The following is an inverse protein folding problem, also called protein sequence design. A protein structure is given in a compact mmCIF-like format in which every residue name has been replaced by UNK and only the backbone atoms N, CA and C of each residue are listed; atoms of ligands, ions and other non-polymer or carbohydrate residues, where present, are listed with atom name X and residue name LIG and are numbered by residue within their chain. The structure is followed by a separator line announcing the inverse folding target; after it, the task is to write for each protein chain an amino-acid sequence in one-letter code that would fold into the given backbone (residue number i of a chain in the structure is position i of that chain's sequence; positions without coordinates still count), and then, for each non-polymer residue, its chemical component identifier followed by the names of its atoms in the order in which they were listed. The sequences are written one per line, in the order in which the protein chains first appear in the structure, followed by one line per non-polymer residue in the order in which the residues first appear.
data_IF_691609767144
#
_entry.id   IF_691609767144
#
_cell.length_a   1.000
_cell.length_b   1.000
_cell.length_c   1.000
_cell.angle_alpha   90.00
_cell.angle_beta   90.00
_cell.angle_gamma   90.00
#
_symmetry.space_group_name_H-M   'P 1'
#
loop_
_entity.id
_entity.type
_entity.pdbx_description
1 polymer ?
#
# COMPACT_ATOMS: atom_id res chain seq x y z
N UNK A 1 -15.19 29.35 -7.05
CA UNK A 1 -15.21 28.68 -6.04
C UNK A 1 -13.78 27.65 -6.07
N UNK A 2 -12.66 28.19 -5.17
CA UNK A 2 -11.39 27.51 -5.35
C UNK A 2 -11.63 25.78 -5.22
N UNK A 3 -10.98 25.67 -5.95
CA UNK A 3 -11.17 23.80 -5.76
C UNK A 3 -10.58 23.28 -4.73
N UNK A 4 -11.40 22.84 -3.78
CA UNK A 4 -10.61 22.54 -2.55
C UNK A 4 -9.65 21.54 -2.73
N UNK A 5 -8.47 21.57 -2.40
CA UNK A 5 -6.99 20.27 -3.31
C UNK A 5 -7.55 19.36 -3.03
N UNK A 6 -7.83 18.37 -3.72
CA UNK A 6 -8.43 17.25 -3.63
C UNK A 6 -6.69 15.89 -2.72
N UNK A 7 -6.25 16.42 -1.51
CA UNK A 7 -4.93 15.92 -1.32
C UNK A 7 -5.28 14.73 -0.36
N UNK A 8 -6.65 14.19 -0.67
CA UNK A 8 -7.29 12.49 0.06
C UNK A 8 -7.05 11.64 -1.24
N UNK A 9 -7.25 11.77 -2.65
CA UNK A 9 -7.50 11.23 -3.67
C UNK A 9 -6.63 11.21 -4.84
N UNK A 10 -5.84 12.94 -5.04
CA UNK A 10 -4.61 12.92 -5.46
C UNK A 10 -3.08 13.48 -4.89
N UNK A 11 -3.21 12.96 -3.59
CA UNK A 11 -2.52 13.69 -2.75
C UNK A 11 -1.02 14.04 -3.65
N UNK A 12 -0.34 13.23 -4.81
CA UNK A 12 0.66 13.25 -5.63
C UNK A 12 0.98 14.69 -5.80
N UNK A 13 -0.63 14.84 -6.13
CA UNK A 13 -0.32 16.32 -7.42
C UNK A 13 -0.20 17.79 -6.53
N UNK A 14 -0.27 17.22 -4.93
CA UNK A 14 -0.05 18.28 -3.82
C UNK A 14 1.50 18.34 -3.80
N UNK A 15 2.27 16.83 -3.63
CA UNK A 15 3.17 16.79 -3.75
C UNK A 15 4.32 17.19 -4.61
N UNK A 16 3.68 16.98 -6.09
CA UNK A 16 4.42 17.75 -7.21
C UNK A 16 4.09 19.65 -6.74
N UNK A 17 3.17 20.25 -6.36
CA UNK A 17 2.88 21.53 -6.36
C UNK A 17 4.21 22.18 -5.29
N UNK A 18 4.31 21.46 -4.18
CA UNK A 18 5.36 21.62 -3.30
C UNK A 18 6.70 21.21 -3.72
N UNK A 19 7.08 20.45 -4.63
CA UNK A 19 8.14 19.94 -5.39
C UNK A 19 8.42 21.40 -6.22
N UNK A 20 7.80 21.72 -7.16
CA UNK A 20 8.00 22.63 -8.17
C UNK A 20 7.94 24.05 -7.56
N UNK A 21 8.08 24.24 -6.31
CA UNK A 21 7.61 25.21 -5.79
C UNK A 21 9.43 25.61 -4.90
N UNK A 22 9.80 24.46 -4.55
CA UNK A 22 10.91 24.63 -4.44
C UNK A 22 12.14 23.12 -4.74
N UNK A 23 12.24 22.98 -5.98
CA UNK A 23 12.71 22.19 -6.55
C UNK A 23 13.93 21.78 -6.15
N UNK A 24 14.90 22.86 -6.08
CA UNK A 24 16.40 22.58 -5.71
C UNK A 24 16.79 22.50 -4.35
N UNK A 25 15.44 22.71 -3.53
CA UNK A 25 15.38 22.64 -2.01
C UNK A 25 15.37 21.06 -1.03
N UNK A 26 16.43 20.54 -0.73
CA UNK A 26 15.78 19.29 0.12
C UNK A 26 14.77 19.39 0.84
N UNK A 27 14.69 20.74 1.11
CA UNK A 27 13.54 21.05 2.53
C UNK A 27 12.37 20.58 1.68
N UNK A 28 11.60 20.40 0.63
CA UNK A 28 10.20 20.25 0.43
C UNK A 28 9.84 19.26 1.04
N UNK A 29 10.97 17.95 1.06
CA UNK A 29 10.43 16.98 1.77
C UNK A 29 9.57 17.19 2.95
N UNK A 30 10.76 17.99 4.02
CA UNK A 30 9.34 18.48 5.23
C UNK A 30 8.32 19.31 4.95
N UNK A 31 8.38 20.15 3.86
CA UNK A 31 6.94 20.75 3.52
C UNK A 31 6.30 19.71 3.33
N UNK A 32 6.19 18.70 2.58
CA UNK A 32 5.41 17.98 2.48
C UNK A 32 5.02 17.17 3.61
N UNK A 33 5.51 16.62 4.44
CA UNK A 33 5.16 16.15 6.17
C UNK A 33 4.69 16.75 6.63
N UNK A 34 4.83 18.59 6.69
CA UNK A 34 4.39 19.24 7.79
C UNK A 34 2.71 20.02 6.65
N UNK A 35 2.67 20.05 5.88
CA UNK A 35 1.58 20.01 4.88
C UNK A 35 0.10 18.74 5.27
N UNK A 36 1.14 17.52 5.13
CA UNK A 36 0.04 16.37 5.30
C UNK A 36 -0.04 16.03 7.23
N UNK A 37 0.57 16.34 8.06
CA UNK A 37 0.68 16.26 9.37
C UNK A 37 -0.42 17.35 9.76
N UNK A 38 -0.48 18.64 9.24
CA UNK A 38 -1.27 19.50 9.76
C UNK A 38 -2.78 19.27 8.93
N UNK A 39 -2.52 18.62 7.60
CA UNK A 39 -4.06 18.30 7.26
C UNK A 39 -4.66 17.12 8.03
N UNK A 40 -4.25 16.38 8.52
CA UNK A 40 -4.29 15.07 9.03
C UNK A 40 -4.95 15.86 10.66
N UNK A 41 -4.64 17.02 11.46
CA UNK A 41 -5.03 17.53 12.50
C UNK A 41 -6.50 18.01 12.34
N UNK A 42 -6.35 18.82 11.33
CA UNK A 42 -8.40 19.75 10.63
C UNK A 42 -9.21 18.61 11.00
N UNK A 43 -10.22 19.09 11.63
CA UNK A 43 -12.04 18.57 11.46
C UNK A 43 -11.51 17.03 11.48
N UNK A 44 -10.70 16.04 12.36
CA UNK A 44 -10.77 14.67 12.19
C UNK A 44 -10.12 14.58 11.33
N UNK A 45 -9.67 14.84 10.39
CA UNK A 45 -9.45 14.66 8.80
C UNK A 45 -8.91 13.25 8.66
N UNK A 46 -8.26 12.84 9.54
CA UNK A 46 -7.76 11.26 9.79
C UNK A 46 -8.76 10.38 10.02
N UNK A 47 -10.08 10.63 10.18
CA UNK A 47 -11.25 9.51 9.98
C UNK A 47 -11.89 9.26 7.99
N UNK A 48 -11.44 10.37 7.73
CA UNK A 48 -11.74 10.33 6.39
C UNK A 48 -10.54 9.93 5.63
N UNK A 49 -9.66 9.84 5.91
CA UNK A 49 -8.54 8.73 5.17
C UNK A 49 -9.11 7.15 5.35
N UNK A 50 -8.97 6.62 4.49
CA UNK A 50 -9.37 4.70 4.07
C UNK A 50 -8.46 4.08 4.85
N UNK A 51 -8.72 3.17 5.83
CA UNK A 51 -8.05 2.15 5.97
C UNK A 51 -7.66 0.77 5.14
N UNK A 52 -6.39 0.23 5.40
CA UNK A 52 -6.24 -0.96 4.47
C UNK A 52 -6.59 -2.13 5.51
N UNK A 53 -6.53 -1.88 6.67
CA UNK A 53 -7.48 -2.69 7.55
C UNK A 53 -9.05 -3.18 7.52
N UNK A 54 -9.55 -2.06 7.17
CA UNK A 54 -11.44 -2.31 6.60
C UNK A 54 -11.65 -1.86 5.56
N UNK A 55 -10.88 -1.30 4.85
CA UNK A 55 -11.24 -1.95 3.18
C UNK A 55 -10.46 -2.76 2.19
N UNK A 56 -11.01 -3.24 1.39
CA UNK A 56 -10.79 -4.09 0.69
C UNK A 56 -10.17 -3.48 -0.30
N UNK A 57 -8.66 -3.60 -0.87
CA UNK A 57 -7.78 -3.26 -1.77
C UNK A 57 -8.47 -2.23 -3.13
N UNK A 58 -9.46 -3.56 -3.89
CA UNK A 58 -9.67 -3.12 -5.12
C UNK A 58 -10.64 -2.02 -5.03
N UNK A 59 -10.88 -1.48 -4.06
CA UNK A 59 -12.13 -0.37 -3.57
C UNK A 59 -11.63 0.97 -3.35
N UNK A 60 -9.51 1.22 -3.28
CA UNK A 60 -9.02 1.97 -2.88
C UNK A 60 -8.92 2.06 -4.14
N UNK A 61 -8.85 3.30 -4.58
CA UNK A 61 -7.87 4.41 -5.86
C UNK A 61 -6.50 4.87 -5.82
N UNK A 62 -6.24 3.74 -7.09
CA UNK A 62 -4.70 3.76 -6.99
C UNK A 62 -4.02 5.47 -6.65
N UNK A 63 -3.15 5.48 -5.86
CA UNK A 63 -2.27 7.02 -5.66
C UNK A 63 -3.08 7.90 -5.19
N UNK A 64 -3.48 7.26 -3.71
CA UNK A 64 -4.64 7.95 -2.87
C UNK A 64 -3.73 7.59 -1.63
N UNK A 65 -4.33 8.62 -0.69
CA UNK A 65 -3.57 8.48 0.70
C UNK A 65 -4.60 7.30 1.27
N UNK A 66 -3.71 6.72 2.25
CA UNK A 66 -4.46 5.78 3.00
C UNK A 66 -3.58 5.44 4.48
N UNK A 67 -4.43 4.96 5.31
CA UNK A 67 -3.59 4.77 6.84
C UNK A 67 -3.80 2.94 6.97
N UNK A 68 -2.54 2.55 7.46
CA UNK A 68 -2.47 1.18 7.77
C UNK A 68 -1.82 1.13 9.12
N UNK A 69 -2.74 0.06 10.20
CA UNK A 69 -2.68 -0.11 11.27
C UNK A 69 -1.83 -1.73 11.28
N UNK A 70 -0.80 -1.87 11.49
CA UNK A 70 0.07 -2.80 11.30
C UNK A 70 0.70 -3.68 12.28
N UNK A 71 1.23 -4.60 11.91
CA UNK A 71 2.61 -5.33 13.16
C UNK A 71 3.80 -5.39 12.17
N UNK A 72 4.54 -4.97 11.88
CA UNK A 72 6.23 -4.86 11.63
C UNK A 72 6.48 -6.29 11.81
N UNK A 73 6.99 -6.99 10.62
CA UNK A 73 7.16 -8.39 10.60
C UNK A 73 8.82 -8.43 10.79
N UNK A 74 9.16 -7.81 9.20
CA UNK A 74 10.64 -7.86 9.34
C UNK A 74 10.62 -6.92 8.44
N UNK A 75 12.34 -6.19 8.44
CA UNK A 75 12.53 -5.16 7.53
C UNK A 75 13.47 -6.15 6.34
N UNK A 76 13.37 -5.38 5.41
CA UNK A 76 14.35 -5.99 4.26
C UNK A 76 15.71 -5.07 4.17
N UNK A 77 16.53 -5.59 3.27
CA UNK A 77 17.57 -3.95 3.09
C UNK A 77 17.30 -2.78 2.10
N UNK A 78 17.84 -1.58 2.18
CA UNK A 78 16.98 -0.36 2.13
C UNK A 78 17.49 -0.78 0.34
N UNK A 79 16.15 -0.48 -0.31
CA UNK A 79 16.33 0.52 -1.78
C UNK A 79 16.84 1.33 -2.56
N UNK A 80 17.96 1.55 -3.09
CA UNK A 80 18.05 2.77 -3.73
C UNK A 80 16.98 3.45 -4.71
N UNK A 81 16.82 4.66 -5.04
CA UNK A 81 15.72 5.05 -5.89
C UNK A 81 16.58 6.46 -6.47
N UNK A 82 15.79 7.17 -7.19
CA UNK A 82 16.43 8.40 -7.76
C UNK A 82 14.94 8.56 -6.66
N UNK A 83 15.55 9.82 -5.65
CA UNK A 83 14.82 10.96 -5.32
C UNK A 83 13.89 11.86 -6.30
N UNK A 84 15.45 12.96 -6.60
CA UNK A 84 15.12 13.67 -7.96
C UNK A 84 15.66 13.31 -9.26
N UNK A 85 14.79 13.42 -10.34
CA UNK A 85 15.51 13.25 -11.50
C UNK A 85 15.04 14.19 -12.21
N UNK A 86 16.02 14.13 -13.65
CA UNK A 86 15.06 15.03 -14.97
C UNK A 86 14.78 13.80 -16.12
N UNK A 87 13.66 14.46 -16.26
CA UNK A 87 13.17 13.76 -17.84
C UNK A 87 12.95 14.88 -18.86
N UNK A 88 14.35 14.37 -20.10
CA UNK A 88 13.93 14.89 -21.60
C UNK A 88 13.24 14.17 -22.46
N UNK A 89 12.14 15.53 -23.02
CA UNK A 89 11.89 15.29 -24.27
C UNK A 89 12.48 14.87 -25.53
N UNK A 90 12.58 13.74 -26.21
CA UNK A 90 13.83 13.79 -27.26
C UNK A 90 13.21 13.96 -28.53
N UNK A 91 12.13 14.93 -28.95
CA UNK A 91 11.75 15.45 -29.80
C UNK A 91 11.81 17.19 -29.60
N UNK A 92 11.19 17.84 -28.59
CA UNK A 92 11.11 18.95 -27.81
C UNK A 92 12.38 19.54 -27.30
N UNK A 93 13.08 18.57 -27.08
CA UNK A 93 14.30 18.80 -25.93
C UNK A 93 13.77 19.72 -24.67
N UNK A 94 12.71 19.33 -24.17
CA UNK A 94 11.80 19.94 -22.96
C UNK A 94 12.81 19.36 -21.61
N UNK A 95 12.53 19.62 -20.99
CA UNK A 95 13.31 19.25 -19.24
C UNK A 95 12.53 19.36 -18.54
N UNK A 96 11.46 18.27 -17.93
CA UNK A 96 11.17 18.50 -16.84
C UNK A 96 11.81 17.57 -15.38
N UNK A 97 11.47 18.36 -14.78
CA UNK A 97 11.93 17.78 -12.82
C UNK A 97 10.93 16.74 -12.49
N UNK A 98 11.12 15.40 -11.71
CA UNK A 98 10.70 14.85 -11.20
C UNK A 98 11.21 14.11 -9.63
N UNK A 99 10.26 14.08 -8.53
CA UNK A 99 10.53 12.77 -7.42
C UNK A 99 10.05 11.68 -7.79
N UNK A 100 10.91 10.96 -6.78
CA UNK A 100 10.91 9.48 -7.18
C UNK A 100 10.30 8.91 -6.05
N UNK A 101 10.33 9.93 -4.08
CA UNK A 101 9.88 9.37 -3.29
C UNK A 101 9.27 8.21 -3.13
N UNK A 102 7.56 8.84 -3.47
CA UNK A 102 6.45 8.19 -3.33
C UNK A 102 6.23 7.29 -4.48
N UNK A 103 6.92 6.95 -5.60
CA UNK A 103 6.24 5.96 -6.98
C UNK A 103 7.90 5.39 -6.33
N UNK A 104 7.02 3.72 -7.11
CA UNK A 104 7.81 2.54 -7.39
C UNK A 104 8.60 2.98 -8.73
N UNK A 105 7.63 3.18 -9.82
CA UNK A 105 8.19 3.20 -11.38
C UNK A 105 8.43 5.22 -11.71
N UNK A 106 9.54 5.29 -11.60
CA UNK A 106 9.72 6.30 -12.35
C UNK A 106 8.79 7.36 -13.37
N UNK A 107 8.48 8.07 -13.71
CA UNK A 107 7.29 9.10 -14.50
C UNK A 107 8.06 9.44 -15.86
N UNK A 108 8.21 9.05 -16.97
CA UNK A 108 8.53 8.49 -18.11
C UNK A 108 7.47 8.65 -19.37
N UNK A 109 6.99 9.37 -20.33
CA UNK A 109 6.35 9.68 -21.27
C UNK A 109 7.00 8.77 -22.55
N UNK A 110 5.87 8.64 -23.31
CA UNK A 110 6.09 7.97 -24.26
C UNK A 110 7.40 8.31 -25.26
N UNK A 111 7.99 9.75 -25.33
CA UNK A 111 9.22 10.21 -25.80
C UNK A 111 9.91 10.74 -24.84
N UNK A 112 9.65 10.81 -23.61
CA UNK A 112 10.86 10.91 -22.68
C UNK A 112 11.79 10.14 -22.26
N UNK A 113 13.10 10.45 -21.81
CA UNK A 113 14.30 9.66 -21.31
C UNK A 113 14.68 10.32 -19.82
N UNK A 114 15.22 9.51 -18.74
CA UNK A 114 15.97 10.20 -17.96
C UNK A 114 17.07 10.58 -18.32
N UNK A 115 17.83 12.01 -17.78
CA UNK A 115 19.03 12.46 -17.95
C UNK A 115 19.58 12.01 -16.76
N UNK A 116 20.76 10.83 -17.42
CA UNK A 116 21.53 10.19 -16.54
C UNK A 116 22.38 10.88 -16.40
N UNK A 117 22.77 12.19 -16.35
CA UNK A 117 23.53 12.83 -16.35
C UNK A 117 23.84 13.44 -14.09
N UNK A 118 25.08 12.73 -13.51
CA UNK A 118 24.82 12.54 -12.22
C UNK A 118 24.50 13.97 -11.26
N UNK A 119 24.83 14.92 -12.10
CA UNK A 119 24.90 16.10 -11.75
C UNK A 119 23.15 16.44 -11.51
N UNK A 120 22.21 16.00 -12.14
CA UNK A 120 20.87 16.30 -12.09
C UNK A 120 19.91 15.07 -11.34
N UNK A 121 20.93 14.11 -10.81
CA UNK A 121 19.83 12.92 -9.96
C UNK A 121 20.73 13.06 -8.71
N UNK A 122 19.49 13.24 -7.76
CA UNK A 122 19.70 12.79 -6.30
C UNK A 122 19.40 11.71 -6.14
N UNK A 123 19.85 10.64 -5.32
CA UNK A 123 19.75 9.01 -4.92
C UNK A 123 19.09 9.18 -3.77
N UNK A 124 18.58 8.77 -3.36
CA UNK A 124 18.27 8.74 -1.50
C UNK A 124 18.03 6.79 -1.41
N UNK A 125 17.71 6.25 -0.16
CA UNK A 125 17.35 4.99 -0.25
C UNK A 125 16.45 5.24 0.90
N UNK A 126 15.79 3.67 0.82
CA UNK A 126 13.86 3.70 1.17
C UNK A 126 14.01 2.20 2.29
N UNK A 127 14.34 2.16 3.69
CA UNK A 127 14.01 0.82 4.51
C UNK A 127 11.84 0.79 3.96
N UNK A 128 12.14 -0.71 3.71
CA UNK A 128 10.70 -1.09 3.08
C UNK A 128 11.25 -2.73 4.47
N UNK A 129 9.43 -2.37 4.96
CA UNK A 129 9.02 -3.01 5.92
C UNK A 129 7.83 -4.28 5.62
N UNK A 130 7.99 -5.47 5.94
CA UNK A 130 7.29 -6.32 5.68
C UNK A 130 6.11 -6.31 7.18
N UNK A 131 4.66 -5.48 6.59
CA UNK A 131 3.91 -5.46 7.69
C UNK A 131 2.23 -6.23 7.43
N UNK A 132 1.34 -6.85 8.51
CA UNK A 132 0.68 -7.73 7.95
C UNK A 132 -0.53 -7.06 9.32
N UNK A 133 -1.43 -7.40 9.12
CA UNK A 133 -2.04 -6.88 9.90
C UNK A 133 -2.77 -7.12 11.23
N UNK A 134 -2.64 -6.50 12.59
CA UNK A 134 -2.14 -6.65 13.94
C UNK A 134 -2.36 -8.15 13.95
N UNK A 135 -1.65 -9.03 14.22
CA UNK A 135 -2.29 -10.63 15.15
C UNK A 135 -3.05 -10.24 16.49
N UNK A 136 -4.22 -11.59 16.41
CA UNK A 136 -4.95 -11.67 17.46
C UNK A 136 -5.69 -10.41 17.65
N UNK A 137 -5.92 -9.91 16.91
CA UNK A 137 -6.16 -8.01 17.21
C UNK A 137 -8.29 -8.81 17.69
N UNK A 138 -8.71 -7.93 18.46
CA UNK A 138 -10.19 -8.22 19.18
C UNK A 138 -10.97 -7.89 18.62
N UNK A 139 -12.64 -8.59 18.20
CA UNK A 139 -13.29 -7.57 17.25
C UNK A 139 -13.56 -6.54 18.52
N UNK A 140 -13.64 -6.05 19.31
CA UNK A 140 -14.33 -4.72 19.61
C UNK A 140 -13.42 -3.32 19.53
N UNK A 141 -12.13 -3.90 18.91
CA UNK A 141 -10.77 -2.89 18.76
C UNK A 141 -11.23 -2.92 17.55
N UNK A 142 -11.28 -3.59 15.92
CA UNK A 142 -11.67 -3.27 14.82
C UNK A 142 -13.00 -2.58 14.79
N UNK A 143 -13.77 -2.97 15.39
CA UNK A 143 -15.41 -2.37 15.38
C UNK A 143 -15.21 -0.82 15.61
N UNK A 144 -15.08 -0.79 16.92
CA UNK A 144 -13.80 0.63 17.32
C UNK A 144 -13.52 1.15 16.20
N UNK A 145 -12.71 0.94 15.41
CA UNK A 145 -11.63 1.96 14.65
C UNK A 145 -12.33 1.89 13.31
N UNK A 146 -13.53 1.19 13.06
CA UNK A 146 -14.69 1.00 11.59
C UNK A 146 -15.55 1.89 12.20
N UNK A 147 -16.05 1.84 13.44
CA UNK A 147 -16.98 2.99 13.96
C UNK A 147 -16.56 4.41 13.95
N UNK A 148 -15.51 4.66 13.70
CA UNK A 148 -14.64 6.06 14.15
C UNK A 148 -14.67 6.20 12.24
N UNK A 149 -14.35 5.62 11.23
CA UNK A 149 -14.26 5.55 10.03
C UNK A 149 -15.68 6.36 9.09
N UNK A 150 -14.87 7.20 8.35
CA UNK A 150 -15.62 8.41 7.47
C UNK A 150 -15.44 7.96 6.15
N UNK A 151 -14.10 7.27 5.99
CA UNK A 151 -13.90 7.00 4.80
C UNK A 151 -14.97 6.37 3.85
N UNK A 152 -15.02 7.31 2.71
CA UNK A 152 -16.27 6.90 1.70
C UNK A 152 -15.35 6.31 0.72
N UNK A 153 -15.21 5.14 0.50
CA UNK A 153 -14.89 4.27 -0.86
C UNK A 153 -15.81 3.58 -1.65
N UNK A 154 -15.34 3.63 -3.33
CA UNK A 154 -16.13 3.20 -3.91
C UNK A 154 -15.82 2.10 -4.74
N UNK A 155 -16.62 0.89 -4.93
CA UNK A 155 -15.87 -0.24 -5.57
C UNK A 155 -16.07 -0.27 -6.83
N UNK A 156 -14.05 -0.04 -7.47
CA UNK A 156 -13.89 -0.02 -8.33
C UNK A 156 -14.32 -1.55 -9.36
N UNK A 157 -14.64 -2.53 -8.92
CA UNK A 157 -15.45 -3.58 -9.69
C UNK A 157 -16.60 -4.13 -8.24
N UNK A 158 -17.62 -4.93 -9.21
CA UNK A 158 -18.66 -5.65 -8.80
C UNK A 158 -18.28 -6.51 -7.77
N UNK A 159 -17.40 -6.63 -7.31
CA UNK A 159 -16.82 -8.07 -6.53
C UNK A 159 -17.29 -7.58 -5.02
N UNK A 160 -18.49 -8.22 -4.41
CA UNK A 160 -18.73 -8.65 -3.00
C UNK A 160 -18.06 -9.55 -2.06
N UNK A 161 -17.18 -9.60 -1.16
CA UNK A 161 -15.89 -10.67 -0.60
C UNK A 161 -16.88 -11.47 0.15
N UNK A 162 -17.38 -12.92 -0.02
CA UNK A 162 -17.81 -13.49 0.69
C UNK A 162 -16.82 -14.13 1.59
N UNK A 163 -16.87 -13.49 2.94
CA UNK A 163 -15.72 -14.10 3.59
C UNK A 163 -16.00 -15.35 4.62
N UNK A 164 -16.84 -16.44 4.24
CA UNK A 164 -16.71 -17.58 4.38
C UNK A 164 -15.15 -18.29 4.71
N UNK A 165 -15.01 -18.20 6.28
CA UNK A 165 -13.78 -19.22 6.39
C UNK A 165 -14.61 -20.83 6.51
N UNK A 166 -13.81 -21.47 5.82
CA UNK A 166 -14.58 -23.19 5.97
C UNK A 166 -14.74 -23.62 7.40
N UNK A 167 -16.09 -24.10 7.09
CA UNK A 167 -15.81 -24.11 8.50
C UNK A 167 -15.32 -25.78 9.03
N UNK A 168 -14.93 -26.18 10.16
CA UNK A 168 -14.26 -27.60 10.52
C UNK A 168 -15.70 -28.28 10.41
N UNK A 169 -15.44 -29.19 9.73
CA UNK A 169 -16.63 -30.40 9.53
C UNK A 169 -15.81 -31.35 10.84
N UNK A 170 -17.04 -31.97 11.68
CA UNK A 170 -16.85 -32.57 12.67
C UNK A 170 -15.97 -33.91 12.07
N UNK A 171 -15.42 -34.96 12.02
CA UNK A 171 -14.78 -35.77 11.53
C UNK A 171 -15.77 -37.07 12.86
N UNK A 172 -16.73 -37.13 12.19
CA UNK A 172 -17.64 -38.01 12.90
C UNK A 172 -16.98 -40.08 12.69
N UNK A 173 -16.81 -40.44 13.96
CA UNK A 173 -16.51 -41.88 14.28
C UNK A 173 -16.08 -42.77 13.35
N UNK A 174 -14.59 -42.50 13.82
CA UNK A 174 -13.82 -44.36 13.21
C UNK A 174 -14.25 -45.40 14.12
N UNK A 175 -15.23 -46.30 13.54
CA UNK A 175 -15.67 -47.56 13.85
C UNK A 175 -14.22 -48.12 13.27
N UNK A 176 -13.40 -48.80 14.83
CA UNK A 176 -12.30 -49.87 14.65
C UNK A 176 -13.46 -51.13 14.55
N UNK A 177 -12.69 -51.65 12.94
CA UNK A 177 -13.27 -52.76 12.66
C UNK A 177 -12.22 -54.09 13.23
N UNK A 178 -12.86 -55.01 13.65
CA UNK A 178 -11.55 -56.16 14.41
C UNK A 178 -11.12 -56.82 13.55
N UNK A 179 -9.64 -56.59 14.02
CA UNK A 179 -8.63 -57.23 13.39
C UNK A 179 -9.14 -59.14 13.37
N UNK A 180 -8.73 -59.18 11.71
CA UNK A 180 -8.88 -60.54 11.84
C UNK A 180 -7.51 -61.51 11.40
N UNK A 181 -7.42 -62.86 12.61
CA UNK A 181 -6.53 -63.51 12.69
C UNK A 181 -5.86 -64.13 11.18
N UNK A 182 -4.55 -64.02 11.48
CA UNK A 182 -3.46 -64.39 11.09
C UNK A 182 -3.54 -66.09 11.16
N UNK A 183 -3.50 -66.72 10.51
CA UNK A 183 -2.62 -67.38 9.85
C UNK A 183 -3.60 -69.09 9.38
N UNK A 184 -3.18 -69.83 7.89
CA UNK A 184 -1.91 -70.51 7.67
C UNK A 184 -1.63 -70.92 6.48
N UNK A 185 -0.02 -70.99 5.72
CA UNK A 185 -0.09 -71.42 4.94
C UNK A 185 -0.51 -73.00 4.23
N UNK A 186 -0.77 -73.91 3.54
CA UNK A 186 -0.17 -74.98 3.22
C UNK A 186 -0.16 -74.78 1.56
N UNK A 187 1.24 -74.99 0.85
CA UNK A 187 1.81 -75.43 -0.06
C UNK A 187 1.45 -76.53 -0.77
N UNK A 188 1.15 -76.64 -2.28
CA UNK A 188 1.20 -78.35 -2.65
C UNK A 188 2.24 -78.33 -3.44
N UNK A 189 2.56 -79.81 -2.83
CA UNK A 189 3.31 -80.99 -3.71
C UNK A 189 3.81 -81.95 -2.54
#
# INVERSE_FOLDING_TARGET
MPCVADWLNCPLSIVQGIFAQNSLNPEWERKVTEYFKEKLKENNATNWVPSLNDVPLHYLKPNSLIKFRCMVQDMFDPEFYMNVYETVDTVTKSRVMHFGKYRDVAECGPHQEIDLNPKQIVTADRQTFYCVPVPGESAWVKEAYNSASQARVCPSTSYTPSRHKRSYEDDEDMELHPSKQREQHIGIS
#
